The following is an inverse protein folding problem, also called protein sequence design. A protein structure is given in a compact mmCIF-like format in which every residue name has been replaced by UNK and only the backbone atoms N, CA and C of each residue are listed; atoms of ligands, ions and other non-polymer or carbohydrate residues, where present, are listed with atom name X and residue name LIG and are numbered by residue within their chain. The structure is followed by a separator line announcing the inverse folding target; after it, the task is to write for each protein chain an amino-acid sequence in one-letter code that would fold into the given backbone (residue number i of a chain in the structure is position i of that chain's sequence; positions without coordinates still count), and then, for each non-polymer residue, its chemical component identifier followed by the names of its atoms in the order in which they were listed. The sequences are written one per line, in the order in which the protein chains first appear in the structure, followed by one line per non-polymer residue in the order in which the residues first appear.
data_IF_365676949689
#
_entry.id   IF_365676949689
#
_cell.length_a   1.000
_cell.length_b   1.000
_cell.length_c   1.000
_cell.angle_alpha   90.00
_cell.angle_beta   90.00
_cell.angle_gamma   90.00
#
_symmetry.space_group_name_H-M   'P 1'
#
loop_
_entity.id
_entity.type
_entity.pdbx_description
1 polymer ?
#
# COMPACT_ATOMS: atom_id res chain seq x y z
N UNK A 1 -21.67 -1.05 23.55
CA UNK A 1 -20.09 -2.15 24.15
C UNK A 1 -19.54 -1.74 22.62
N UNK A 2 -18.34 -1.35 22.48
CA UNK A 2 -17.29 -1.33 21.38
C UNK A 2 -16.03 -2.64 21.57
N UNK A 3 -15.75 -2.78 20.56
CA UNK A 3 -14.60 -3.73 20.30
C UNK A 3 -13.51 -2.95 19.82
N UNK A 4 -12.58 -3.19 19.93
CA UNK A 4 -11.18 -2.68 19.47
C UNK A 4 -9.99 -4.15 19.33
N UNK A 5 -8.94 -4.18 18.35
CA UNK A 5 -8.28 -4.93 18.06
C UNK A 5 -7.24 -4.25 16.84
N UNK A 6 -6.35 -4.76 17.21
CA UNK A 6 -4.94 -4.66 16.40
C UNK A 6 -4.87 -5.70 14.91
N UNK A 7 -4.52 -5.12 13.60
CA UNK A 7 -4.48 -5.76 12.46
C UNK A 7 -2.67 -5.63 12.17
N UNK A 8 -2.40 -6.80 11.96
CA UNK A 8 -1.30 -6.72 11.53
C UNK A 8 -1.08 -7.46 10.15
N UNK A 9 -0.13 -7.13 9.35
CA UNK A 9 0.25 -7.97 7.61
C UNK A 9 1.24 -8.03 7.81
N UNK A 10 2.13 -8.88 6.98
CA UNK A 10 3.44 -9.02 6.56
C UNK A 10 3.61 -8.34 5.17
N UNK A 11 4.96 -7.82 5.18
CA UNK A 11 5.29 -7.01 3.77
C UNK A 11 5.13 -7.84 2.62
N UNK A 12 4.55 -6.96 0.97
CA UNK A 12 4.63 -7.36 0.35
C UNK A 12 5.60 -7.82 -0.82
N UNK A 13 5.69 -8.83 -1.32
CA UNK A 13 6.69 -9.01 -2.25
C UNK A 13 6.87 -8.39 -3.27
N UNK A 14 7.65 -7.61 -3.57
CA UNK A 14 8.08 -6.27 -4.44
C UNK A 14 7.86 -6.78 -5.90
N UNK A 15 8.45 -8.09 -6.24
CA UNK A 15 8.68 -9.07 -7.46
C UNK A 15 7.12 -8.86 -8.29
N UNK A 16 5.82 -8.77 -7.71
CA UNK A 16 4.78 -8.63 -8.55
C UNK A 16 4.24 -7.53 -8.73
N UNK A 17 4.98 -6.15 -8.44
CA UNK A 17 4.52 -4.81 -8.23
C UNK A 17 5.65 -4.66 -9.55
N UNK A 18 4.21 -3.96 -10.37
CA UNK A 18 5.18 -3.34 -12.28
C UNK A 18 6.26 -1.77 -11.68
N UNK A 19 6.99 -2.14 -12.07
CA UNK A 19 8.10 -1.26 -12.08
C UNK A 19 7.76 0.15 -12.07
N UNK A 20 7.05 0.53 -12.55
CA UNK A 20 6.60 1.91 -12.55
C UNK A 20 6.07 2.16 -11.61
N UNK A 21 5.00 1.27 -10.76
CA UNK A 21 4.43 1.69 -9.62
C UNK A 21 4.76 0.91 -8.53
N UNK A 22 6.22 1.15 -8.30
CA UNK A 22 6.90 0.87 -7.50
C UNK A 22 7.35 2.20 -6.47
N UNK A 23 7.22 3.28 -7.09
CA UNK A 23 7.44 4.17 -6.33
C UNK A 23 6.68 5.50 -7.14
N UNK A 24 5.24 5.22 -7.03
CA UNK A 24 4.27 5.99 -7.04
C UNK A 24 2.86 6.08 -6.21
N UNK A 25 1.86 6.58 -6.30
CA UNK A 25 0.82 6.47 -5.86
C UNK A 25 -0.18 5.33 -5.91
N UNK A 26 -0.21 4.45 -4.79
CA UNK A 26 -1.04 3.71 -5.04
C UNK A 26 -1.85 3.63 -3.67
N UNK A 27 -2.80 2.22 -3.29
CA UNK A 27 -3.89 2.04 -2.50
C UNK A 27 -3.85 0.76 -2.03
N UNK A 28 -4.15 0.66 -0.80
CA UNK A 28 -4.42 -0.43 -0.11
C UNK A 28 -5.77 -0.22 0.71
N UNK A 29 -6.52 -1.67 0.56
CA UNK A 29 -7.92 -1.98 0.52
C UNK A 29 -7.80 -2.49 1.94
N UNK A 30 -8.50 -2.40 2.99
CA UNK A 30 -9.28 -2.44 4.52
C UNK A 30 -10.60 -3.22 3.83
N UNK A 31 -10.77 -4.60 3.80
CA UNK A 31 -12.00 -5.30 3.90
C UNK A 31 -12.59 -6.09 4.68
N UNK A 32 -13.78 -5.91 5.07
CA UNK A 32 -14.60 -6.99 6.20
C UNK A 32 -15.11 -7.30 5.88
N UNK A 33 -15.23 -8.75 5.86
CA UNK A 33 -16.27 -10.11 5.07
C UNK A 33 -17.19 -10.65 6.29
N UNK A 34 -18.17 -10.93 5.88
CA UNK A 34 -19.52 -11.86 6.83
C UNK A 34 -20.03 -12.74 6.09
N UNK A 35 -19.85 -14.28 6.06
CA UNK A 35 -20.58 -15.40 5.45
C UNK A 35 -19.92 -15.13 3.69
N UNK A 36 -18.54 -14.57 3.79
CA UNK A 36 -17.52 -14.63 2.37
C UNK A 36 -18.50 -13.50 1.20
N UNK A 37 -19.53 -12.90 2.09
CA UNK A 37 -19.86 -11.62 1.63
C UNK A 37 -19.12 -10.32 2.27
N UNK A 38 -18.36 -9.50 1.21
CA UNK A 38 -18.05 -8.02 1.33
C UNK A 38 -19.10 -7.46 2.35
N UNK A 39 -19.15 -6.44 3.22
CA UNK A 39 -19.57 -5.70 3.89
C UNK A 39 -18.90 -4.19 4.33
N UNK A 40 -18.12 -4.32 4.33
CA UNK A 40 -17.40 -2.79 4.40
C UNK A 40 -16.03 -2.93 3.92
N UNK A 41 -15.29 -1.95 3.38
CA UNK A 41 -14.42 -1.12 2.98
C UNK A 41 -13.73 -0.02 3.21
N UNK A 42 -12.83 0.31 4.04
CA UNK A 42 -11.43 1.43 3.96
C UNK A 42 -10.47 1.12 2.81
N UNK A 43 -10.50 2.36 1.81
CA UNK A 43 -9.57 2.48 1.24
C UNK A 43 -8.28 4.09 1.67
N UNK A 44 -7.14 3.19 1.79
CA UNK A 44 -6.12 4.82 2.32
C UNK A 44 -5.46 4.45 0.59
N UNK A 45 -5.16 5.49 0.25
CA UNK A 45 -3.91 6.03 -0.47
C UNK A 45 -2.72 5.95 -0.39
N UNK A 46 -1.61 5.24 -0.79
CA UNK A 46 -0.63 5.45 -0.27
C UNK A 46 0.42 6.32 -1.38
N UNK A 47 1.61 7.12 -1.04
CA UNK A 47 2.20 7.50 -1.63
C UNK A 47 3.79 6.84 -1.64
N UNK A 48 4.49 6.27 -2.47
CA UNK A 48 5.79 5.73 -1.98
C UNK A 48 6.62 6.45 -2.62
N UNK A 49 7.67 6.35 -1.79
CA UNK A 49 8.83 7.72 -2.52
C UNK A 49 10.01 7.52 -1.63
N UNK A 50 10.96 7.47 -2.72
CA UNK A 50 12.50 7.10 -2.28
C UNK A 50 13.31 8.14 -1.61
N UNK A 51 14.00 7.64 -0.50
CA UNK A 51 14.14 8.78 0.39
C UNK A 51 15.41 8.82 0.25
N UNK A 52 16.57 8.31 -0.42
CA UNK A 52 17.78 8.76 -1.25
C UNK A 52 17.46 9.75 -2.06
N UNK A 53 18.52 10.83 -1.71
CA UNK A 53 18.93 11.72 -2.28
C UNK A 53 19.70 11.44 -3.75
N UNK A 54 20.85 10.63 -3.39
CA UNK A 54 21.50 10.20 -4.53
C UNK A 54 20.53 10.08 -5.87
N UNK A 55 19.72 8.71 -5.45
CA UNK A 55 18.57 8.26 -6.25
C UNK A 55 17.44 9.06 -6.73
N UNK A 56 17.32 9.92 -5.84
CA UNK A 56 16.12 10.68 -6.50
C UNK A 56 16.64 11.74 -7.71
N UNK A 57 18.35 12.26 -7.52
CA UNK A 57 19.04 13.25 -8.41
C UNK A 57 19.18 12.39 -9.83
N UNK A 58 19.23 11.35 -9.95
CA UNK A 58 19.71 10.61 -10.90
C UNK A 58 18.65 10.41 -11.71
N UNK A 59 17.15 10.21 -11.00
CA UNK A 59 15.83 9.91 -11.83
C UNK A 59 15.54 11.42 -12.43
N UNK A 60 15.76 12.16 -12.42
CA UNK A 60 15.33 13.83 -12.84
C UNK A 60 15.65 14.14 -14.14
N UNK A 61 17.54 13.50 -14.34
CA UNK A 61 18.41 13.98 -15.27
C UNK A 61 17.86 12.84 -16.70
N UNK A 62 16.45 12.60 -16.98
CA UNK A 62 15.99 11.09 -17.75
C UNK A 62 15.04 12.59 -18.72
#
# INVERSE_FOLDING_TARGET
CTTQFDLEEEEQIIDNIPADDVLSMTGVLLCCYYHDQQFFQNGYYLNIRQTDLILLLNLNEV
#
